data_IF_364172895163
#
_entry.id   IF_364172895163
#
_cell.length_a   1.000
_cell.length_b   1.000
_cell.length_c   1.000
_cell.angle_alpha   90.00
_cell.angle_beta   90.00
_cell.angle_gamma   90.00
#
_symmetry.space_group_name_H-M   'P 1'
#
loop_
_entity.id
_entity.type
_entity.pdbx_description
1 polymer ?
#
# COMPACT_ATOMS: atom_id res chain seq x y z
N UNK A 1 2.69 -10.16 25.20
CA UNK A 1 2.72 -8.90 24.85
C UNK A 1 1.65 -9.22 23.40
N UNK A 2 0.86 -8.70 22.97
CA UNK A 2 -0.07 -8.22 22.05
C UNK A 2 1.00 -8.01 20.19
N UNK A 3 1.09 -9.19 19.71
CA UNK A 3 2.34 -9.19 18.71
C UNK A 3 1.35 -7.93 17.23
N UNK A 4 2.58 -7.36 16.93
CA UNK A 4 2.27 -6.25 16.26
C UNK A 4 1.50 -6.54 14.99
N UNK A 5 0.84 -5.73 13.81
CA UNK A 5 1.20 -5.76 12.52
C UNK A 5 2.24 -5.61 11.64
N UNK A 6 1.80 -6.39 10.63
CA UNK A 6 2.95 -6.18 9.38
C UNK A 6 2.55 -5.25 8.67
N UNK A 7 3.72 -4.51 7.93
CA UNK A 7 2.92 -3.79 6.63
C UNK A 7 3.72 -3.66 5.63
N UNK A 8 3.34 -3.84 4.45
CA UNK A 8 4.43 -4.34 3.45
C UNK A 8 3.67 -2.44 2.60
N UNK A 9 4.74 -2.13 1.78
CA UNK A 9 4.32 -0.80 0.97
C UNK A 9 4.61 -1.91 -0.76
N UNK A 10 3.64 -1.38 -1.50
CA UNK A 10 3.41 -1.49 -2.80
C UNK A 10 3.47 -0.58 -3.85
N UNK A 11 2.06 -0.50 -4.68
CA UNK A 11 1.80 0.69 -5.40
C UNK A 11 1.22 0.05 -6.59
N UNK A 12 0.29 1.30 -6.99
CA UNK A 12 -0.63 0.67 -8.07
C UNK A 12 -0.31 0.49 -8.83
N UNK A 13 0.64 0.61 -9.62
CA UNK A 13 1.51 0.05 -10.68
C UNK A 13 1.44 -1.58 -10.82
N UNK A 14 1.08 -2.40 -9.89
CA UNK A 14 0.53 -3.45 -9.46
C UNK A 14 -0.91 -3.80 -10.16
N UNK A 15 -1.52 -3.08 -9.96
CA UNK A 15 -3.18 -3.29 -10.75
C UNK A 15 -3.31 -2.18 -11.81
N UNK A 16 -2.34 -1.46 -12.06
CA UNK A 16 -2.27 -0.35 -13.44
C UNK A 16 -1.04 -0.30 -13.80
N UNK A 17 -0.49 -1.15 -14.70
CA UNK A 17 0.87 -1.04 -15.00
C UNK A 17 0.74 0.05 -15.82
N UNK A 18 2.11 0.53 -16.66
CA UNK A 18 2.29 1.09 -17.65
C UNK A 18 3.52 0.89 -18.26
N UNK A 19 3.90 1.52 -19.78
CA UNK A 19 4.87 0.87 -20.52
C UNK A 19 6.17 1.40 -19.25
N UNK A 20 6.83 0.42 -19.56
CA UNK A 20 8.87 0.76 -18.43
C UNK A 20 8.56 0.18 -17.34
N UNK A 21 7.25 -0.36 -16.98
CA UNK A 21 7.14 -0.59 -15.18
C UNK A 21 6.77 -2.13 -15.17
N UNK A 22 7.49 -3.12 -15.70
CA UNK A 22 7.19 -4.32 -15.83
C UNK A 22 7.83 -5.17 -14.24
N UNK A 23 9.02 -4.93 -14.43
CA UNK A 23 9.91 -5.56 -12.87
C UNK A 23 9.23 -4.26 -11.57
N UNK A 24 8.38 -3.35 -11.90
CA UNK A 24 7.90 -2.94 -10.39
C UNK A 24 6.44 -3.56 -10.15
N UNK A 25 5.79 -3.59 -11.52
CA UNK A 25 4.43 -4.30 -11.56
C UNK A 25 4.69 -6.19 -10.70
N UNK A 26 5.65 -6.42 -11.57
CA UNK A 26 5.88 -8.03 -11.04
C UNK A 26 6.11 -7.87 -9.53
N UNK A 27 6.84 -7.54 -8.73
CA UNK A 27 7.07 -7.39 -7.93
C UNK A 27 5.96 -6.89 -6.69
N UNK A 28 5.54 -5.75 -6.98
CA UNK A 28 4.54 -5.19 -6.09
C UNK A 28 3.63 -6.35 -6.30
N UNK A 29 2.79 -7.11 -7.83
CA UNK A 29 1.72 -7.74 -7.74
C UNK A 29 2.33 -9.48 -6.89
N UNK A 30 3.60 -9.38 -6.97
CA UNK A 30 4.52 -10.47 -5.80
C UNK A 30 3.69 -10.21 -4.34
N UNK A 31 4.30 -9.12 -3.71
CA UNK A 31 4.06 -9.13 -2.57
C UNK A 31 2.69 -8.64 -2.21
N UNK A 32 1.90 -8.50 -2.88
CA UNK A 32 0.44 -8.37 -2.60
C UNK A 32 -0.19 -10.10 -2.95
N UNK A 33 0.36 -10.82 -3.65
CA UNK A 33 -0.02 -12.45 -3.42
C UNK A 33 0.77 -12.99 -2.36
N UNK A 34 1.90 -12.87 -1.87
CA UNK A 34 2.71 -13.33 -0.35
C UNK A 34 1.79 -12.45 0.51
N UNK A 35 1.58 -11.77 0.81
CA UNK A 35 0.71 -10.41 1.92
C UNK A 35 -0.95 -11.44 1.72
N UNK A 36 -1.62 -12.36 1.05
CA UNK A 36 -2.15 -13.28 1.11
C UNK A 36 -2.39 -14.40 1.73
N UNK A 37 -1.29 -14.83 1.16
CA UNK A 37 -0.88 -16.45 1.31
C UNK A 37 -0.30 -16.17 2.81
N UNK A 38 0.71 -15.51 3.10
CA UNK A 38 0.98 -14.94 4.44
C UNK A 38 0.65 -15.22 5.87
N UNK A 39 -0.14 -14.34 5.32
CA UNK A 39 -1.51 -14.12 6.16
C UNK A 39 -2.47 -15.14 7.04
N UNK A 40 -2.24 -16.09 6.09
CA UNK A 40 -3.12 -17.83 6.62
C UNK A 40 -2.09 -18.87 7.44
N UNK A 41 -0.64 -18.49 7.24
CA UNK A 41 0.55 -18.78 8.13
C UNK A 41 1.22 -18.37 8.88
N UNK A 42 0.30 -16.91 9.38
CA UNK A 42 1.32 -15.95 10.69
C UNK A 42 0.58 -16.41 11.95
N UNK A 43 2.09 -16.65 12.78
CA UNK A 43 1.71 -17.61 13.92
C UNK A 43 1.06 -16.23 15.43
N UNK A 44 1.02 -16.74 16.63
CA UNK A 44 0.57 -15.79 17.20
C UNK A 44 -0.61 -14.81 17.12
N UNK A 45 -1.84 -14.85 16.03
CA UNK A 45 -2.15 -13.85 15.41
C UNK A 45 -1.78 -12.72 14.75
N UNK A 46 -0.39 -12.69 14.67
CA UNK A 46 -0.09 -11.51 13.78
C UNK A 46 -0.87 -11.44 12.40
N UNK A 47 -1.14 -10.16 12.43
CA UNK A 47 -1.71 -9.32 10.99
C UNK A 47 -0.53 -9.20 9.94
N UNK A 48 -0.86 -9.24 9.11
CA UNK A 48 0.44 -8.79 7.56
C UNK A 48 -1.25 -8.15 6.83
N UNK A 49 -0.73 -6.90 6.41
CA UNK A 49 -1.66 -6.06 5.14
C UNK A 49 -0.20 -5.32 4.28
N UNK A 50 -1.32 -4.90 3.36
CA UNK A 50 0.05 -4.49 2.09
C UNK A 50 -0.69 -2.96 1.79
N UNK A 51 0.21 -1.84 1.73
CA UNK A 51 -0.42 -0.03 1.63
C UNK A 51 -0.16 -0.18 0.01
N UNK A 52 -0.73 -0.13 -1.01
CA UNK A 52 -0.72 0.43 -2.31
C UNK A 52 -1.10 1.82 -2.76
N UNK A 53 -0.15 2.27 -2.14
CA UNK A 53 -0.13 4.19 -2.74
C UNK A 53 -0.48 4.35 -4.59
N UNK A 54 -0.70 5.79 -4.39
CA UNK A 54 -0.52 6.10 -6.20
C UNK A 54 0.74 7.09 -5.96
N UNK A 55 0.75 7.61 -6.88
CA UNK A 55 1.72 8.34 -7.73
C UNK A 55 2.22 9.59 -6.49
N UNK A 56 3.13 9.73 -5.35
CA UNK A 56 3.32 10.81 -4.00
C UNK A 56 3.49 11.45 -4.84
N UNK A 57 2.86 12.84 -4.67
CA UNK A 57 3.41 14.25 -4.84
C UNK A 57 4.28 14.96 -4.84
N UNK A 58 5.41 14.67 -3.42
CA UNK A 58 6.98 14.15 -3.17
C UNK A 58 7.64 14.33 -4.14
N UNK A 59 7.62 12.61 -4.35
CA UNK A 59 8.43 12.13 -5.65
C UNK A 59 8.29 12.27 -7.00
N UNK A 60 6.54 13.02 -7.29
CA UNK A 60 6.72 13.40 -8.60
C UNK A 60 7.67 14.99 -8.42
N UNK A 61 7.31 15.78 -7.58
CA UNK A 61 7.83 17.09 -8.00
C UNK A 61 9.50 16.76 -7.59
N UNK A 62 9.99 15.57 -6.90
CA UNK A 62 11.30 15.51 -6.44
C UNK A 62 11.57 14.67 -8.30
N UNK A 63 10.79 13.93 -9.09
CA UNK A 63 11.40 13.93 -10.40
C UNK A 63 11.40 14.68 -11.25
N UNK A 64 10.57 16.02 -11.02
CA UNK A 64 10.23 16.93 -11.75
C UNK A 64 9.08 16.72 -12.71
N UNK A 65 8.10 15.53 -12.16
CA UNK A 65 7.11 14.76 -13.35
C UNK A 65 6.06 15.70 -13.57
N UNK A 66 5.58 16.35 -14.20
CA UNK A 66 4.85 17.42 -14.57
C UNK A 66 3.38 17.02 -15.13
N UNK A 67 2.52 16.80 -14.92
CA UNK A 67 0.66 16.41 -15.20
C UNK A 67 0.29 15.08 -15.30
N UNK A 68 1.07 14.57 -14.25
CA UNK A 68 0.55 12.90 -13.17
C UNK A 68 -0.02 13.61 -12.31
N UNK A 69 -1.32 13.30 -11.80
CA UNK A 69 -1.68 13.66 -10.60
C UNK A 69 -1.39 12.68 -9.45
N UNK A 70 -0.93 13.13 -8.64
CA UNK A 70 -0.31 12.28 -7.59
C UNK A 70 -1.44 12.31 -6.40
N UNK A 71 -0.54 11.99 -5.16
CA UNK A 71 -1.80 11.99 -3.49
C UNK A 71 -0.38 12.52 -2.90
N UNK A 72 -1.04 14.06 -1.85
CA UNK A 72 0.32 13.84 -0.52
C UNK A 72 0.46 12.62 0.23
N UNK A 73 1.91 12.37 0.99
CA UNK A 73 1.96 11.62 1.34
C UNK A 73 1.33 11.70 3.06
N UNK A 74 1.41 12.57 3.23
CA UNK A 74 -0.03 12.57 4.61
C UNK A 74 -1.04 12.02 4.29
N UNK A 75 -1.80 11.92 3.46
CA UNK A 75 -3.19 11.39 2.73
C UNK A 75 -2.86 9.94 2.36
N UNK A 76 -1.51 9.55 1.71
CA UNK A 76 -1.46 7.82 2.14
C UNK A 76 -1.06 7.50 3.82
N UNK A 77 -0.58 8.04 4.41
CA UNK A 77 -0.13 7.32 5.24
C UNK A 77 -1.35 6.92 6.16
N UNK A 78 -2.30 7.60 6.03
CA UNK A 78 -3.67 6.99 6.50
C UNK A 78 -4.48 5.90 6.60
N UNK A 79 -4.26 5.07 4.82
CA UNK A 79 -3.83 3.76 4.84
C UNK A 79 -3.06 2.99 5.92
N UNK A 80 -1.52 3.58 6.10
CA UNK A 80 -0.86 2.84 6.95
C UNK A 80 -1.80 2.93 8.35
N UNK A 81 -2.21 4.20 9.24
CA UNK A 81 -2.60 4.29 10.14
C UNK A 81 -3.88 3.39 10.39
N UNK A 82 -4.85 2.86 9.52
CA UNK A 82 -6.01 2.13 9.51
C UNK A 82 -5.81 0.67 9.61
N UNK A 83 -4.79 0.17 8.74
CA UNK A 83 -3.42 -1.24 9.33
C UNK A 83 -2.92 -1.14 10.21
N UNK A 84 -2.93 0.03 11.24
CA UNK A 84 -2.20 -0.68 12.37
C UNK A 84 -2.87 -0.55 13.39
N UNK A 85 -4.14 0.46 13.78
CA UNK A 85 -5.63 0.59 14.63
C UNK A 85 -6.28 -0.71 14.17
N UNK A 86 -6.94 -1.22 12.88
CA UNK A 86 -7.42 -1.88 12.32
C UNK A 86 -7.45 -3.41 13.16
N UNK A 87 -8.30 -4.35 12.37
CA UNK A 87 -8.27 -5.87 13.30
C UNK A 87 -8.08 -6.63 11.79
N UNK A 88 -8.08 -6.05 10.64
CA UNK A 88 -8.07 -6.51 8.84
C UNK A 88 -6.61 -7.24 9.16
N UNK A 89 -6.54 -7.97 8.41
CA UNK A 89 -5.36 -9.17 7.55
C UNK A 89 -5.74 -9.56 6.29
N UNK A 90 -4.48 -9.85 5.77
CA UNK A 90 -4.78 -10.20 4.53
C UNK A 90 -4.92 -9.24 3.20
N UNK A 91 -4.75 -7.55 3.53
CA UNK A 91 -5.75 -6.50 2.62
C UNK A 91 -5.04 -6.03 2.04
N UNK A 92 -4.88 -5.54 0.33
CA UNK A 92 -4.54 -4.80 -0.08
C UNK A 92 -4.89 -3.09 0.29
N UNK A 93 -4.58 -2.38 1.21
CA UNK A 93 -5.36 -1.01 1.16
C UNK A 93 -5.06 0.00 -0.09
N UNK A 94 -5.70 0.20 -0.95
CA UNK A 94 -5.76 1.34 -1.61
C UNK A 94 -5.77 2.48 -1.23
N UNK A 95 -4.80 3.54 -1.29
CA UNK A 95 -4.75 4.83 -0.35
C UNK A 95 -5.41 5.63 -0.42
N UNK A 96 -5.79 5.49 -2.04
CA UNK A 96 -6.85 6.68 -2.58
C UNK A 96 -8.37 6.48 -1.58
N UNK A 97 -8.30 5.63 -1.17
CA UNK A 97 -9.52 5.32 -0.67
C UNK A 97 -9.86 5.37 0.51
N UNK A 98 -8.71 5.95 1.65
CA UNK A 98 -8.46 6.72 2.66
C UNK A 98 -8.48 8.07 2.74
N UNK A 99 -8.00 8.88 1.88
CA UNK A 99 -8.20 10.15 1.28
C UNK A 99 -9.21 10.93 1.67
N UNK A 100 -10.42 10.38 1.88
CA UNK A 100 -11.61 11.25 1.94
C UNK A 100 -12.68 10.37 3.07
N UNK A 101 -11.97 10.26 4.13
CA UNK A 101 -12.29 10.14 5.68
C UNK A 101 -12.24 11.17 6.34
N UNK A 102 -13.27 12.70 5.80
CA UNK A 102 -13.30 13.38 6.75
C UNK A 102 -14.56 13.44 6.88
N UNK A 103 -15.16 13.20 7.76
CA UNK A 103 -16.33 13.11 8.15
C UNK A 103 -17.05 13.15 9.78
#
# INVERSE_FOLDING_TARGET
>A
MPCGPFIETTGVLAQEPMPGTSAISLVNGALESFTRAAALEMPRGIRINVVSPPWVDETLKAFNMKGIAGMPAAQVARAYVRSIEGSDTSQVLDARKFAAQEG
#
